data_IF_950893207460
#
_entry.id   IF_950893207460
#
_cell.length_a   1.000
_cell.length_b   1.000
_cell.length_c   1.000
_cell.angle_alpha   90.00
_cell.angle_beta   90.00
_cell.angle_gamma   90.00
#
_symmetry.space_group_name_H-M   'P 1'
#
loop_
_entity.id
_entity.type
_entity.pdbx_description
1 polymer ?
#
# COMPACT_ATOMS: atom_id res chain seq x y z
N UNK A 1 8.37 -21.48 -2.15
CA UNK A 1 8.31 -21.97 -1.05
C UNK A 1 7.06 -21.08 -0.02
N UNK A 2 6.02 -21.66 0.35
CA UNK A 2 4.99 -21.01 1.09
C UNK A 2 5.48 -20.25 2.55
N UNK A 3 5.71 -19.00 3.24
CA UNK A 3 6.44 -18.52 4.00
C UNK A 3 5.04 -18.84 5.15
N UNK A 4 5.31 -18.70 6.03
CA UNK A 4 4.69 -18.85 7.55
C UNK A 4 4.41 -17.42 7.90
N UNK A 5 2.99 -16.86 7.91
CA UNK A 5 2.29 -15.64 8.02
C UNK A 5 2.52 -15.36 9.50
N UNK A 6 2.98 -16.40 10.39
CA UNK A 6 2.73 -16.28 11.67
C UNK A 6 4.71 -15.81 12.47
N UNK A 7 5.55 -16.56 11.59
CA UNK A 7 6.85 -16.49 11.69
C UNK A 7 7.63 -15.16 10.78
N UNK A 8 6.93 -14.69 9.65
CA UNK A 8 7.29 -13.64 8.72
C UNK A 8 6.82 -12.37 9.72
N UNK A 9 5.62 -12.31 10.08
CA UNK A 9 5.23 -11.18 11.60
C UNK A 9 6.46 -10.80 11.74
N UNK A 10 6.55 -12.07 12.80
CA UNK A 10 7.50 -11.79 14.54
C UNK A 10 8.85 -11.57 13.57
N UNK A 11 9.45 -12.18 12.47
CA UNK A 11 10.39 -11.67 12.03
C UNK A 11 11.04 -9.75 11.02
N UNK A 12 9.08 -9.71 11.26
CA UNK A 12 9.06 -8.46 10.58
C UNK A 12 8.93 -6.89 12.07
N UNK A 13 8.42 -7.53 13.18
CA UNK A 13 8.23 -6.84 14.41
C UNK A 13 9.93 -6.91 14.62
N UNK A 14 10.43 -7.79 14.57
CA UNK A 14 11.72 -8.01 15.13
C UNK A 14 13.10 -6.98 14.51
N UNK A 15 12.75 -7.05 13.20
CA UNK A 15 13.50 -5.69 11.97
C UNK A 15 13.14 -4.53 12.59
N UNK A 16 11.69 -4.01 12.28
CA UNK A 16 11.42 -2.71 12.66
C UNK A 16 11.67 -2.32 13.91
N UNK A 17 12.12 -2.98 14.90
CA UNK A 17 12.70 -2.79 16.56
C UNK A 17 14.11 -2.35 16.26
N UNK A 18 14.71 -3.40 15.41
CA UNK A 18 16.47 -3.28 15.69
C UNK A 18 16.67 -1.72 14.55
N UNK A 19 16.07 -1.87 13.50
CA UNK A 19 16.23 -1.17 12.28
C UNK A 19 15.27 0.37 12.51
N UNK A 20 15.10 1.70 12.97
CA UNK A 20 14.07 2.58 12.92
C UNK A 20 14.55 3.55 11.64
N UNK A 21 13.67 3.63 10.80
CA UNK A 21 13.25 4.33 9.73
C UNK A 21 13.50 3.44 8.45
N UNK A 22 13.56 2.43 8.38
CA UNK A 22 13.18 1.60 7.34
C UNK A 22 11.68 1.60 6.85
N UNK A 23 11.56 1.86 5.44
CA UNK A 23 9.91 1.20 4.90
C UNK A 23 9.98 0.34 5.14
N UNK A 24 8.14 -0.21 4.74
CA UNK A 24 7.91 -1.31 4.45
C UNK A 24 8.82 -2.19 3.10
N UNK A 25 8.77 -1.56 1.90
CA UNK A 25 9.74 -2.10 0.86
C UNK A 25 11.12 -2.63 1.68
N UNK A 26 11.59 -2.09 2.10
CA UNK A 26 12.90 -2.18 2.66
C UNK A 26 13.60 -3.40 3.34
N UNK A 27 12.37 -3.31 4.16
CA UNK A 27 12.37 -4.47 5.47
C UNK A 27 11.45 -5.95 4.66
N UNK A 28 10.65 -6.07 3.73
CA UNK A 28 10.57 -6.81 2.99
C UNK A 28 12.00 -7.46 1.77
N UNK A 29 12.58 -6.99 1.49
CA UNK A 29 14.16 -6.65 0.42
C UNK A 29 14.99 -7.74 2.04
N UNK A 30 15.12 -7.15 2.69
CA UNK A 30 15.89 -8.04 3.87
C UNK A 30 15.38 -9.11 4.54
N UNK A 31 14.12 -9.62 4.56
CA UNK A 31 13.23 -10.75 4.89
C UNK A 31 12.97 -11.87 3.28
N UNK A 32 13.77 -11.15 2.21
CA UNK A 32 13.71 -12.01 1.35
C UNK A 32 12.14 -12.25 0.57
N UNK A 33 11.13 -11.14 0.89
CA UNK A 33 9.98 -11.69 0.67
C UNK A 33 9.06 -10.39 -0.25
N UNK A 34 7.97 -10.50 -0.61
CA UNK A 34 7.82 -8.82 -1.16
C UNK A 34 6.97 -8.32 -0.40
N UNK A 35 6.87 -7.07 -0.65
CA UNK A 35 6.07 -6.36 0.42
C UNK A 35 4.73 -6.74 0.56
N UNK A 36 4.19 -7.20 -0.50
CA UNK A 36 2.67 -7.66 -0.31
C UNK A 36 2.51 -9.04 0.49
N UNK A 37 3.71 -9.74 0.35
CA UNK A 37 3.34 -10.80 1.37
C UNK A 37 4.10 -10.41 2.96
N UNK A 38 4.81 -9.67 3.07
CA UNK A 38 5.07 -8.93 4.28
C UNK A 38 4.03 -8.40 4.93
N UNK A 39 2.72 -7.30 3.86
CA UNK A 39 1.87 -6.91 4.76
C UNK A 39 1.05 -7.56 5.16
N UNK A 40 0.80 -8.79 4.06
CA UNK A 40 -0.43 -9.79 4.58
C UNK A 40 -0.16 -10.68 5.55
N UNK A 41 0.85 -10.57 6.10
CA UNK A 41 1.51 -11.62 7.24
C UNK A 41 0.56 -10.86 8.23
N UNK A 42 0.41 -9.58 8.20
CA UNK A 42 -0.07 -8.51 9.09
C UNK A 42 -1.75 -8.92 9.43
N UNK A 43 -1.94 -8.95 8.46
CA UNK A 43 -3.96 -9.07 8.08
C UNK A 43 -4.54 -9.84 9.34
N UNK A 44 -5.47 -9.34 9.89
CA UNK A 44 -6.72 -9.79 11.39
C UNK A 44 -5.94 -9.49 12.54
N UNK A 45 -4.58 -9.00 12.56
CA UNK A 45 -3.75 -9.50 13.92
C UNK A 45 -3.62 -8.07 14.61
N UNK A 46 -3.79 -7.44 15.90
CA UNK A 46 -3.99 -6.53 16.59
C UNK A 46 -2.35 -6.25 17.22
N UNK A 47 -1.03 -7.07 17.14
CA UNK A 47 0.05 -6.38 17.82
C UNK A 47 1.47 -6.78 17.01
N UNK A 48 2.23 -6.17 16.89
CA UNK A 48 2.68 -5.01 17.36
C UNK A 48 2.58 -3.92 15.51
N UNK A 49 2.11 -5.03 14.57
CA UNK A 49 1.72 -4.67 13.54
C UNK A 49 0.56 -5.05 12.84
N UNK A 50 -0.56 -4.31 12.64
CA UNK A 50 -1.78 -4.99 12.17
C UNK A 50 -1.93 -3.74 10.74
N UNK A 51 -2.99 -5.45 9.69
CA UNK A 51 -3.68 -4.58 9.17
C UNK A 51 -4.88 -5.22 8.73
N UNK A 52 -5.98 -4.72 8.16
CA UNK A 52 -7.01 -4.84 7.84
C UNK A 52 -7.11 -5.22 5.80
N UNK A 53 -7.57 -6.38 5.16
CA UNK A 53 -7.68 -6.90 4.24
C UNK A 53 -8.87 -5.75 3.37
N UNK A 54 -8.85 -5.08 2.36
CA UNK A 54 -9.85 -4.63 1.77
C UNK A 54 -10.24 -5.25 0.85
N UNK A 55 -11.75 -5.32 -0.08
CA UNK A 55 -12.28 -5.79 -0.99
C UNK A 55 -11.51 -5.38 -2.15
N UNK A 56 -10.47 -5.86 -3.30
CA UNK A 56 -10.02 -5.64 -4.32
C UNK A 56 -11.36 -5.23 -5.90
N UNK A 57 -12.01 -4.53 -5.31
CA UNK A 57 -13.22 -3.67 -6.12
C UNK A 57 -12.74 -2.18 -6.14
N UNK A 58 -11.18 -1.99 -6.86
CA UNK A 58 -10.31 -1.46 -7.13
C UNK A 58 -10.83 0.16 -7.86
N UNK A 59 -12.01 0.31 -8.61
CA UNK A 59 -12.97 1.26 -9.08
C UNK A 59 -13.82 2.35 -8.23
N UNK A 60 -14.25 1.22 -7.72
CA UNK A 60 -15.32 1.92 -6.16
C UNK A 60 -14.34 2.07 -5.03
N UNK A 61 -13.09 1.50 -4.90
CA UNK A 61 -12.48 2.35 -3.68
C UNK A 61 -11.85 3.07 -3.68
N UNK A 62 -11.07 3.34 -5.53
CA UNK A 62 -10.59 5.03 -5.83
C UNK A 62 -11.26 5.78 -5.52
N UNK A 63 -12.98 5.91 -6.08
CA UNK A 63 -14.35 6.78 -5.86
C UNK A 63 -14.52 6.96 -4.74
N UNK A 64 -14.03 6.40 -3.77
CA UNK A 64 -14.38 6.74 -2.30
C UNK A 64 -13.25 7.82 -1.49
N UNK A 65 -11.94 7.87 -2.45
CA UNK A 65 -11.20 8.38 -1.65
C UNK A 65 -11.46 9.80 -1.30
N UNK A 66 -12.07 10.96 -2.00
CA UNK A 66 -12.17 12.04 -1.62
C UNK A 66 -12.99 12.11 -0.46
N UNK A 67 -13.75 11.25 -0.06
CA UNK A 67 -14.27 11.06 1.49
C UNK A 67 -13.22 10.94 2.64
N UNK A 68 -11.63 11.08 2.09
CA UNK A 68 -10.70 10.94 3.38
C UNK A 68 -10.12 12.35 3.32
N UNK A 69 -10.30 13.41 2.25
CA UNK A 69 -10.06 14.76 2.69
C UNK A 69 -8.67 14.70 2.00
N UNK A 70 -7.75 16.05 3.00
CA UNK A 70 -6.19 16.19 3.03
C UNK A 70 -5.52 14.52 3.25
N UNK A 71 -4.77 14.50 2.51
CA UNK A 71 -4.04 12.69 2.87
C UNK A 71 -2.59 13.34 1.88
N UNK A 72 -2.03 12.50 2.41
CA UNK A 72 -0.20 12.22 1.69
C UNK A 72 -0.43 11.08 0.82
N UNK A 73 -0.57 11.18 -0.30
CA UNK A 73 0.08 10.08 -1.30
C UNK A 73 1.27 9.93 -1.81
N UNK A 74 1.71 8.28 -2.30
CA UNK A 74 3.14 8.14 -2.18
C UNK A 74 3.17 7.42 -3.47
N UNK A 75 4.16 7.75 -4.40
CA UNK A 75 3.61 6.35 -5.66
C UNK A 75 5.42 6.09 -6.00
N UNK A 76 5.90 5.15 -5.75
CA UNK A 76 7.36 4.71 -6.08
C UNK A 76 7.89 4.16 -7.22
N UNK A 77 8.87 3.62 -7.70
CA UNK A 77 9.59 2.93 -8.32
C UNK A 77 10.68 2.72 -7.57
N UNK A 78 12.05 1.92 -8.03
CA UNK A 78 13.34 1.72 -7.36
C UNK A 78 13.86 2.49 -7.44
N UNK A 79 13.72 3.92 -8.62
CA UNK A 79 14.45 4.53 -8.43
C UNK A 79 14.07 6.27 -7.85
N UNK A 80 12.66 6.35 -7.66
CA UNK A 80 12.30 7.37 -7.62
C UNK A 80 10.99 7.61 -6.47
N UNK A 81 10.87 7.99 -5.14
CA UNK A 81 9.61 8.52 -4.55
C UNK A 81 9.05 9.87 -4.95
N UNK A 82 7.62 9.63 -5.42
CA UNK A 82 6.52 10.92 -5.53
C UNK A 82 6.07 10.80 -4.08
N UNK A 83 5.76 11.97 -3.36
CA UNK A 83 5.25 12.27 -2.29
C UNK A 83 4.37 13.84 -2.70
N UNK A 84 2.88 13.49 -2.29
CA UNK A 84 2.04 15.01 -2.67
C UNK A 84 1.58 14.91 -1.80
N UNK A 85 0.66 15.93 -1.04
CA UNK A 85 -0.23 16.20 -0.10
C UNK A 85 -1.25 16.68 -0.38
N UNK A 86 -2.31 16.71 -0.40
CA UNK A 86 -3.53 17.07 -1.05
C UNK A 86 -4.97 16.15 -0.89
N UNK A 87 -5.77 16.23 -1.78
CA UNK A 87 -7.14 15.67 -1.89
C UNK A 87 -7.06 15.04 -2.84
N UNK A 88 -7.63 13.93 -3.42
CA UNK A 88 -8.10 13.42 -4.26
C UNK A 88 -9.35 13.94 -4.93
N UNK A 89 -9.06 14.62 -5.88
CA UNK A 89 -10.88 15.07 -6.30
C UNK A 89 -10.74 14.93 -7.80
N UNK A 90 -12.03 14.96 -8.35
CA UNK A 90 -11.92 14.54 -9.77
C UNK A 90 -11.88 12.97 -10.56
N UNK A 91 -12.23 11.95 -9.69
CA UNK A 91 -11.80 10.74 -9.82
C UNK A 91 -12.81 10.28 -11.02
N UNK A 92 -12.13 10.00 -11.96
CA UNK A 92 -13.06 9.49 -12.75
C UNK A 92 -12.16 7.77 -13.57
N UNK A 93 -12.97 7.02 -13.94
CA UNK A 93 -13.43 5.59 -14.63
C UNK A 93 -13.63 5.34 -15.75
N UNK A 94 -12.60 4.75 -17.31
CA UNK A 94 -12.88 4.23 -18.45
C UNK A 94 -12.55 3.05 -18.62
N UNK A 95 -13.17 1.95 -17.94
CA UNK A 95 -13.03 0.54 -17.47
C UNK A 95 -11.82 0.72 -16.95
N UNK A 96 -11.08 0.05 -16.88
CA UNK A 96 -10.01 -0.22 -15.58
C UNK A 96 -8.84 0.67 -16.02
N UNK A 97 -9.36 1.98 -16.59
CA UNK A 97 -8.25 3.20 -16.92
C UNK A 97 -8.74 3.88 -15.54
N UNK A 98 -8.47 4.42 -14.61
CA UNK A 98 -8.71 5.60 -14.19
C UNK A 98 -7.85 6.53 -13.21
N UNK A 99 -8.57 8.00 -13.46
CA UNK A 99 -7.43 9.04 -13.01
C UNK A 99 -7.75 10.24 -11.71
N UNK A 100 -7.53 10.73 -11.01
CA UNK A 100 -7.98 12.16 -10.43
C UNK A 100 -7.00 12.54 -10.69
N UNK A 101 -7.37 14.20 -11.30
CA UNK A 101 -7.33 15.02 -11.89
C UNK A 101 -7.41 16.54 -10.83
N UNK A 102 -6.65 16.60 -9.81
CA UNK A 102 -6.53 17.42 -8.60
C UNK A 102 -5.41 18.03 -7.93
N UNK A 103 -5.45 18.03 -6.71
CA UNK A 103 -3.91 18.10 -6.12
C UNK A 103 -2.68 16.82 -6.50
N UNK A 104 -3.34 16.09 -5.78
CA UNK A 104 -3.39 15.00 -6.06
C UNK A 104 -3.47 14.04 -7.95
N UNK A 105 -2.97 14.44 -8.99
CA UNK A 105 -3.23 14.10 -9.97
C UNK A 105 -1.99 12.80 -10.51
N UNK A 106 -2.98 12.33 -10.66
CA UNK A 106 -2.56 10.17 -10.96
C UNK A 106 -3.42 9.93 -12.30
N UNK A 107 -2.54 9.05 -12.79
CA UNK A 107 -2.89 8.35 -13.98
C UNK A 107 -3.27 6.69 -13.31
N UNK A 108 -4.19 5.78 -13.68
CA UNK A 108 -4.35 4.80 -12.68
C UNK A 108 -4.76 3.68 -13.55
N UNK A 109 -4.00 2.51 -13.83
CA UNK A 109 -4.28 1.32 -14.61
C UNK A 109 -4.77 0.19 -13.46
N UNK A 110 -5.55 0.43 -12.73
CA UNK A 110 -6.65 -0.89 -12.44
C UNK A 110 -6.18 -2.39 -12.46
N UNK A 111 -6.49 -2.41 -13.94
CA UNK A 111 -6.00 -4.02 -14.44
C UNK A 111 -4.92 -4.50 -14.33
N UNK A 112 -3.56 -3.26 -13.73
CA UNK A 112 -2.51 -4.50 -12.86
C UNK A 112 -2.49 -4.32 -11.51
N UNK A 113 -3.09 -4.17 -10.75
CA UNK A 113 -3.58 -4.05 -9.27
C UNK A 113 -4.49 -5.41 -9.17
N UNK A 114 -3.27 -5.97 -7.78
CA UNK A 114 -3.81 -7.84 -7.80
C UNK A 114 -4.65 -7.81 -6.36
N UNK A 115 -4.49 -6.95 -5.29
CA UNK A 115 -4.92 -7.11 -4.05
C UNK A 115 -5.07 -5.82 -3.33
#
# INVERSE_FOLDING_TARGET
MKTDPTALRAAWARLRAAEKGLHALELAERLGVSECELLASACGETSPVSAIRLEASWPRLIAELPKLGFVKTVTRNAHAVIEVEGTYDNVEFFGTMGQSVSTVDIRIFASRWAH
#
